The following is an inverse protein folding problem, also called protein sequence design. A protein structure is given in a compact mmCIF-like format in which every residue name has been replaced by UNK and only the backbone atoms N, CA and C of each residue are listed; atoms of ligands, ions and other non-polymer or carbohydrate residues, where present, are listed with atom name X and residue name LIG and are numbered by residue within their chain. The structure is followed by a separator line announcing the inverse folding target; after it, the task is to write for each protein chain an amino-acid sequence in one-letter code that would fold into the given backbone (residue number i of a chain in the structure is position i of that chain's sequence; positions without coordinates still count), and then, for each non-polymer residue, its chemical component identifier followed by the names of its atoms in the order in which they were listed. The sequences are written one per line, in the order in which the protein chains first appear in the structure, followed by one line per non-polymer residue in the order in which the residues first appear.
data_IF_467582348988
#
_entry.id   IF_467582348988
#
_cell.length_a   1.000
_cell.length_b   1.000
_cell.length_c   1.000
_cell.angle_alpha   90.00
_cell.angle_beta   90.00
_cell.angle_gamma   90.00
#
_symmetry.space_group_name_H-M   'P 1'
#
loop_
_entity.id
_entity.type
_entity.pdbx_description
1 polymer ?
#
# COMPACT_ATOMS: atom_id res chain seq x y z
N UNK A 1 -18.92 11.71 11.83
CA UNK A 1 -19.04 11.54 10.29
C UNK A 1 -17.89 10.86 10.24
N UNK A 2 -18.38 9.80 9.60
CA UNK A 2 -16.86 8.88 9.30
C UNK A 2 -15.76 9.56 8.34
N UNK A 3 -14.58 9.76 8.59
CA UNK A 3 -13.81 9.86 7.96
C UNK A 3 -13.17 8.49 7.04
N UNK A 4 -13.41 9.02 5.80
CA UNK A 4 -12.99 7.44 4.83
C UNK A 4 -11.92 7.88 4.39
N UNK A 5 -11.50 6.63 4.28
CA UNK A 5 -9.63 6.48 4.35
C UNK A 5 -9.58 6.71 2.86
N UNK A 6 -8.80 7.44 2.51
CA UNK A 6 -8.87 8.07 1.49
C UNK A 6 -7.65 7.36 0.37
N UNK A 7 -7.45 7.35 -1.15
CA UNK A 7 -6.42 7.08 -1.82
C UNK A 7 -5.03 8.31 -1.37
N UNK A 8 -4.88 9.31 -1.15
CA UNK A 8 -4.66 10.60 -0.71
C UNK A 8 -3.54 9.90 0.46
N UNK A 9 -4.24 9.54 1.47
CA UNK A 9 -3.91 8.70 2.99
C UNK A 9 -2.97 7.55 2.80
N UNK A 10 -3.98 6.50 1.95
CA UNK A 10 -3.06 5.25 1.42
C UNK A 10 -1.36 5.68 0.68
N UNK A 11 -1.50 6.72 -0.19
CA UNK A 11 -0.38 7.00 -0.85
C UNK A 11 0.51 7.38 -0.11
N UNK A 12 0.32 8.04 0.91
CA UNK A 12 1.01 8.88 2.08
C UNK A 12 1.35 7.72 3.32
N UNK A 13 0.80 6.96 3.57
CA UNK A 13 0.78 5.72 4.46
C UNK A 13 2.43 4.55 3.75
N UNK A 14 1.85 4.43 2.23
CA UNK A 14 2.75 3.75 1.64
C UNK A 14 4.03 4.33 1.99
N UNK A 15 3.79 5.78 0.92
CA UNK A 15 5.52 6.57 0.98
C UNK A 15 6.43 6.32 2.15
N UNK A 16 5.48 6.49 3.64
CA UNK A 16 6.24 6.36 4.45
C UNK A 16 6.69 5.26 5.14
N UNK A 17 6.06 3.86 5.03
CA UNK A 17 6.38 2.79 5.09
C UNK A 17 8.02 2.16 4.15
N UNK A 18 8.00 3.32 3.25
CA UNK A 18 9.93 3.42 2.17
C UNK A 18 10.55 3.92 2.56
N UNK A 19 10.06 5.33 3.54
CA UNK A 19 11.10 6.22 4.11
C UNK A 19 11.96 6.15 4.81
N UNK A 20 13.51 6.26 4.09
CA UNK A 20 15.09 5.82 4.91
C UNK A 20 15.04 4.60 4.08
N UNK A 21 14.31 3.91 3.38
CA UNK A 21 14.98 2.90 2.36
C UNK A 21 13.58 2.13 2.23
N UNK A 22 13.34 1.14 1.47
CA UNK A 22 12.34 0.32 0.57
C UNK A 22 12.59 -1.35 1.41
N UNK A 23 12.03 -1.35 2.12
CA UNK A 23 12.16 -3.17 2.73
C UNK A 23 10.78 -3.99 2.28
N UNK A 24 10.60 -4.72 2.13
CA UNK A 24 9.55 -5.71 1.35
C UNK A 24 8.33 -5.73 2.73
N UNK A 25 9.44 -6.23 3.63
CA UNK A 25 8.89 -6.92 4.83
C UNK A 25 8.15 -5.76 5.90
N UNK A 26 8.36 -4.45 5.82
CA UNK A 26 7.61 -3.21 6.14
C UNK A 26 7.26 -2.65 5.39
N UNK A 27 7.19 -2.69 4.64
CA UNK A 27 5.76 -1.89 3.12
C UNK A 27 4.50 -3.50 3.40
N UNK A 28 5.33 -4.89 3.22
CA UNK A 28 4.20 -5.74 3.39
C UNK A 28 3.33 -5.69 4.69
N UNK A 29 4.22 -5.15 5.81
CA UNK A 29 2.93 -5.26 7.37
C UNK A 29 2.31 -3.83 7.31
N UNK A 30 2.85 -2.81 6.59
CA UNK A 30 1.87 -1.59 6.99
C UNK A 30 1.10 -1.79 5.87
N UNK A 31 1.07 -2.67 4.81
CA UNK A 31 -0.12 -2.77 3.61
C UNK A 31 -0.72 -3.24 4.26
N UNK A 32 -0.94 -4.89 5.55
CA UNK A 32 -1.63 -5.47 5.90
C UNK A 32 -2.38 -4.41 7.29
N UNK A 33 -1.65 -3.66 8.19
CA UNK A 33 -2.09 -2.60 8.94
C UNK A 33 -3.29 -1.95 8.02
N UNK A 34 -3.27 -1.21 7.59
CA UNK A 34 -4.00 -0.18 7.14
C UNK A 34 -5.38 -1.15 5.99
N UNK A 35 -4.53 -2.37 5.70
CA UNK A 35 -5.78 -3.66 5.45
C UNK A 35 -6.82 -3.70 6.64
N UNK A 36 -6.60 -4.20 7.93
CA UNK A 36 -7.18 -4.20 9.44
C UNK A 36 -7.85 -3.50 9.44
N UNK A 37 -7.56 -2.30 9.12
CA UNK A 37 -8.17 -0.59 10.47
C UNK A 37 -9.10 0.22 9.00
N UNK A 38 -8.65 0.19 7.89
CA UNK A 38 -9.64 0.54 6.88
C UNK A 38 -10.36 -0.51 5.91
N UNK A 39 -10.65 -1.86 6.51
CA UNK A 39 -10.92 -2.68 5.30
C UNK A 39 -12.32 -2.31 4.98
N UNK A 40 -13.59 -1.73 5.46
CA UNK A 40 -14.97 -1.59 5.46
C UNK A 40 -14.78 -0.02 4.69
N UNK A 41 -13.54 0.61 4.52
CA UNK A 41 -13.45 1.72 3.79
C UNK A 41 -12.78 1.74 1.99
N UNK A 42 -12.29 1.00 2.26
CA UNK A 42 -11.50 0.30 1.29
C UNK A 42 -12.05 0.46 -0.36
N UNK A 43 -11.91 0.96 -1.22
CA UNK A 43 -12.49 1.10 -2.39
C UNK A 43 -11.97 -0.48 -3.23
N UNK A 44 -12.32 -0.99 -4.05
CA UNK A 44 -12.05 -1.90 -4.85
C UNK A 44 -10.13 -1.81 -5.32
N UNK A 45 -10.34 -0.78 -5.86
CA UNK A 45 -8.17 -0.93 -5.99
C UNK A 45 -7.72 -0.48 -4.86
N UNK A 46 -8.18 -0.03 -4.30
CA UNK A 46 -7.22 0.30 -2.85
C UNK A 46 -7.19 -1.52 -1.94
N UNK A 47 -8.00 -2.14 -1.97
CA UNK A 47 -8.33 -3.15 -1.64
C UNK A 47 -7.36 -4.45 -2.38
N UNK A 48 -7.35 -4.40 -3.92
CA UNK A 48 -6.11 -4.95 -4.29
C UNK A 48 -4.95 -4.70 -4.62
N UNK A 49 -4.66 -3.32 -4.58
CA UNK A 49 -3.20 -2.81 -3.99
C UNK A 49 -2.78 -3.82 -2.64
N UNK A 50 -3.59 -3.56 -1.36
CA UNK A 50 -3.30 -3.29 -0.24
C UNK A 50 -2.84 -5.52 -0.14
N UNK A 51 -3.96 -6.17 -1.00
CA UNK A 51 -3.59 -6.91 -1.16
C UNK A 51 -2.35 -7.57 -1.95
N UNK A 52 -2.01 -7.34 -2.90
CA UNK A 52 -0.69 -7.05 -3.66
C UNK A 52 0.31 -7.29 -2.66
N UNK A 53 0.42 -6.06 -2.20
CA UNK A 53 1.68 -5.70 -1.51
C UNK A 53 1.91 -6.87 -0.22
N UNK A 54 0.44 -6.94 0.74
CA UNK A 54 0.44 -7.97 1.95
C UNK A 54 1.38 -9.33 1.43
N UNK A 55 0.76 -9.63 0.34
CA UNK A 55 1.76 -11.39 -0.77
C UNK A 55 2.84 -11.30 -1.01
N UNK A 56 3.86 -9.47 -0.31
CA UNK A 56 5.08 -9.67 -1.24
C UNK A 56 6.17 -10.55 0.01
N UNK A 57 5.66 -10.86 1.35
CA UNK A 57 6.46 -11.59 2.54
C UNK A 57 5.98 -13.16 2.01
N UNK A 58 5.25 -13.75 0.55
CA UNK A 58 5.12 -14.91 0.56
C UNK A 58 6.12 -15.74 -0.39
N UNK A 59 7.15 -14.60 -1.18
CA UNK A 59 8.16 -15.00 -1.92
C UNK A 59 8.61 -13.32 -2.80
N UNK A 60 9.61 -14.07 -3.61
CA UNK A 60 10.94 -12.91 -4.03
C UNK A 60 9.45 -13.14 -5.82
N UNK A 61 8.89 -13.81 -5.77
CA UNK A 61 7.65 -14.04 -7.24
C UNK A 61 6.50 -12.57 -6.60
N UNK A 62 6.55 -12.56 -6.01
CA UNK A 62 5.54 -11.57 -5.32
C UNK A 62 6.08 -9.76 -5.20
N UNK A 63 7.66 -9.90 -4.77
CA UNK A 63 8.37 -8.85 -4.75
C UNK A 63 7.81 -7.51 -5.69
N UNK A 64 7.52 -6.82 -5.01
CA UNK A 64 8.23 -5.33 -6.17
C UNK A 64 9.28 -5.14 -5.78
N UNK A 65 9.94 -4.31 -6.86
CA UNK A 65 10.98 -3.76 -6.73
C UNK A 65 11.11 -1.98 -6.37
N UNK A 66 11.51 -1.31 -5.67
CA UNK A 66 11.61 0.00 -4.86
C UNK A 66 11.38 0.36 -6.05
N UNK A 67 11.35 0.42 -7.56
CA UNK A 67 11.31 1.58 -8.63
C UNK A 67 9.59 1.51 -8.69
N UNK A 68 8.95 -0.12 -9.15
CA UNK A 68 7.63 -0.39 -8.96
C UNK A 68 7.19 -0.14 -8.15
N UNK A 69 7.17 -0.05 -6.92
CA UNK A 69 6.52 0.49 -5.91
C UNK A 69 6.13 1.68 -5.89
N UNK A 70 7.42 2.22 -5.66
CA UNK A 70 7.53 4.28 -5.92
C UNK A 70 6.50 4.43 -7.15
N UNK A 71 6.44 3.87 -8.14
CA UNK A 71 5.48 4.12 -9.50
C UNK A 71 4.25 3.89 -9.34
N UNK A 72 4.32 2.48 -8.44
CA UNK A 72 2.64 2.54 -7.67
C UNK A 72 1.75 3.49 -6.97
N UNK A 73 2.93 4.00 -6.03
CA UNK A 73 2.55 4.96 -4.96
C UNK A 73 2.17 6.81 -6.26
N UNK A 74 2.68 6.68 -7.03
CA UNK A 74 2.32 7.87 -7.94
C UNK A 74 1.36 7.36 -9.08
N UNK A 75 0.94 6.38 -9.62
CA UNK A 75 -0.04 6.03 -9.94
C UNK A 75 -1.83 6.10 -9.11
N UNK A 76 -1.40 5.93 -7.54
CA UNK A 76 -2.41 5.63 -6.57
C UNK A 76 -2.76 7.49 -6.59
N UNK A 77 -1.55 8.31 -6.59
CA UNK A 77 -1.87 9.62 -6.30
C UNK A 77 -2.68 10.17 -7.57
N UNK A 78 -1.98 10.06 -8.60
CA UNK A 78 -3.12 10.27 -9.89
C UNK A 78 -4.56 9.78 -10.34
N UNK A 79 -4.71 8.90 -9.75
CA UNK A 79 -6.37 8.38 -9.16
C UNK A 79 -7.12 8.45 -8.39
N UNK A 80 -6.50 9.99 -7.26
CA UNK A 80 -7.06 10.42 -5.81
C UNK A 80 -7.74 11.53 -6.32
#
# INVERSE_FOLDING_TARGET
MEVIYSKVELAADLANAADGGFDVANVSKVAFEIYQTHGLELTESMDRILLMLIAMEEGEEFELSELDFLSLIEDIKKTA
#
